data_IF_303245203084
#
_entry.id   IF_303245203084
#
_cell.length_a   1.000
_cell.length_b   1.000
_cell.length_c   1.000
_cell.angle_alpha   90.00
_cell.angle_beta   90.00
_cell.angle_gamma   90.00
#
_symmetry.space_group_name_H-M   'P 1'
#
loop_
_entity.id
_entity.type
_entity.pdbx_description
1 polymer ?
#
# COMPACT_ATOMS: atom_id res chain seq x y z
N UNK A 1 -13.76 17.49 -15.79
CA UNK A 1 -12.43 17.15 -15.82
C UNK A 1 -12.52 16.34 -14.67
N UNK A 2 -11.57 15.05 -14.76
CA UNK A 2 -11.79 14.53 -13.17
C UNK A 2 -10.56 13.27 -14.30
N UNK A 3 -9.32 13.71 -14.13
CA UNK A 3 -7.99 13.19 -14.32
C UNK A 3 -8.24 11.77 -13.31
N UNK A 4 -8.95 10.62 -13.89
CA UNK A 4 -8.90 9.13 -13.13
C UNK A 4 -7.64 8.62 -13.57
N UNK A 5 -6.68 9.02 -12.91
CA UNK A 5 -5.25 8.52 -12.89
C UNK A 5 -5.89 7.03 -12.83
N UNK A 6 -6.48 5.75 -13.55
CA UNK A 6 -6.11 4.71 -13.74
C UNK A 6 -5.05 4.05 -12.50
N UNK A 7 -5.13 4.10 -11.24
CA UNK A 7 -4.16 4.01 -9.91
C UNK A 7 -4.73 2.34 -10.07
N UNK A 8 -4.23 1.82 -10.87
CA UNK A 8 -3.76 0.38 -10.77
C UNK A 8 -3.09 -0.21 -9.52
N UNK A 9 -3.28 0.09 -8.04
CA UNK A 9 -3.04 -0.22 -6.99
C UNK A 9 -2.78 -1.04 -6.17
N UNK A 10 -3.49 -2.53 -7.13
CA UNK A 10 -3.54 -3.67 -6.00
C UNK A 10 -2.60 -4.41 -6.46
N UNK A 11 -1.63 -4.29 -7.44
CA UNK A 11 -0.86 -5.33 -7.22
C UNK A 11 0.39 -4.51 -6.76
N UNK A 12 0.66 -3.31 -6.21
CA UNK A 12 2.04 -2.61 -6.15
C UNK A 12 2.72 -2.48 -5.00
N UNK A 13 1.35 -2.98 -4.00
CA UNK A 13 1.50 -3.33 -2.63
C UNK A 13 2.71 -4.09 -1.58
N UNK A 14 2.42 -5.17 -2.83
CA UNK A 14 3.73 -5.87 -1.73
C UNK A 14 5.12 -5.20 -2.01
N UNK A 15 5.68 -4.75 -2.75
CA UNK A 15 6.89 -4.19 -3.93
C UNK A 15 7.03 -2.99 -2.61
N UNK A 16 5.71 -2.26 -2.07
CA UNK A 16 6.19 -0.82 -2.00
C UNK A 16 6.24 -1.18 -0.09
N UNK A 17 5.41 -2.03 0.40
CA UNK A 17 5.93 -2.51 1.64
C UNK A 17 7.02 -3.38 1.73
N UNK A 18 7.63 -4.21 0.85
CA UNK A 18 8.95 -4.43 0.84
C UNK A 18 10.12 -3.41 0.97
N UNK A 19 10.07 -2.10 -0.17
CA UNK A 19 10.85 -1.48 0.22
C UNK A 19 10.43 0.19 0.87
N UNK A 20 9.73 -0.50 2.08
CA UNK A 20 9.86 0.47 2.84
C UNK A 20 10.78 0.02 4.49
N UNK A 21 10.57 -1.65 3.96
CA UNK A 21 11.47 -2.26 4.93
C UNK A 21 12.84 -1.98 5.14
N UNK A 22 12.81 -2.15 3.75
CA UNK A 22 14.35 -2.29 3.10
C UNK A 22 15.02 -1.25 3.71
N UNK A 23 14.42 0.11 3.23
CA UNK A 23 15.07 1.66 3.59
C UNK A 23 15.09 1.44 5.61
N UNK A 24 14.21 1.02 6.22
CA UNK A 24 14.33 0.74 7.79
C UNK A 24 15.21 0.09 7.76
N UNK A 25 15.30 -0.95 7.12
CA UNK A 25 16.93 -2.25 7.78
C UNK A 25 18.10 -1.38 7.11
N UNK A 26 18.28 -0.07 6.33
CA UNK A 26 19.36 0.75 6.17
C UNK A 26 19.31 1.90 7.36
N UNK A 27 18.67 1.99 8.18
CA UNK A 27 18.86 3.05 9.03
C UNK A 27 18.00 4.19 8.57
N UNK A 28 17.12 4.15 7.45
CA UNK A 28 16.29 5.25 7.46
C UNK A 28 15.01 5.29 8.11
N UNK A 29 14.88 6.68 8.28
CA UNK A 29 13.64 6.50 9.31
C UNK A 29 12.19 6.50 8.47
N UNK A 30 11.14 5.66 9.24
CA UNK A 30 9.87 5.28 8.64
C UNK A 30 9.16 6.40 8.35
N UNK A 31 9.38 6.27 6.79
CA UNK A 31 8.49 7.71 6.17
C UNK A 31 6.65 6.96 5.74
N UNK A 32 5.72 7.74 6.68
CA UNK A 32 4.63 7.43 6.34
C UNK A 32 4.44 7.79 5.02
N UNK A 33 3.46 6.87 3.84
CA UNK A 33 3.27 6.94 2.52
C UNK A 33 4.52 7.23 1.72
N UNK A 34 5.67 6.78 2.22
CA UNK A 34 7.17 6.39 1.32
C UNK A 34 6.34 5.83 -0.42
N UNK A 35 5.88 6.55 -1.21
CA UNK A 35 5.51 6.61 -2.72
C UNK A 35 6.70 6.54 -3.57
N UNK A 36 7.10 5.22 -3.90
CA UNK A 36 8.24 5.25 -5.05
C UNK A 36 7.21 5.01 -6.41
N UNK A 37 7.60 5.46 -7.60
CA UNK A 37 6.95 5.32 -8.78
C UNK A 37 7.21 3.84 -8.87
N UNK A 38 6.78 2.99 -9.62
CA UNK A 38 7.28 1.52 -10.61
C UNK A 38 8.38 1.90 -11.59
N UNK A 39 8.22 3.29 -12.17
CA UNK A 39 9.47 3.39 -13.47
C UNK A 39 10.51 3.60 -12.46
N UNK A 40 10.68 4.57 -11.24
CA UNK A 40 12.09 5.61 -10.33
C UNK A 40 11.98 3.39 -9.46
N UNK A 41 11.63 2.81 -9.08
CA UNK A 41 11.73 1.09 -8.52
C UNK A 41 12.70 0.12 -9.66
N UNK A 42 12.29 0.57 -10.82
CA UNK A 42 13.10 -0.23 -11.73
C UNK A 42 14.25 0.60 -12.11
N UNK A 43 14.43 1.90 -12.17
CA UNK A 43 15.55 2.68 -12.36
C UNK A 43 16.71 2.52 -10.75
N UNK A 44 15.98 2.53 -9.70
CA UNK A 44 16.98 2.18 -8.80
C UNK A 44 18.37 0.87 -8.70
N UNK A 45 19.50 1.26 -8.81
CA UNK A 45 20.90 0.09 -8.82
C UNK A 45 20.43 -0.89 -8.00
N UNK A 46 19.71 -0.71 -7.07
CA UNK A 46 19.30 -1.67 -5.78
C UNK A 46 18.80 -3.00 -6.40
N UNK A 47 17.92 -3.00 -7.20
CA UNK A 47 16.82 -3.80 -7.84
C UNK A 47 17.33 -4.30 -9.13
N UNK A 48 17.32 -3.28 -10.06
CA UNK A 48 16.96 -3.41 -11.77
C UNK A 48 18.09 -2.21 -12.15
N UNK A 49 18.24 -1.59 -11.98
CA UNK A 49 19.11 -0.59 -12.48
C UNK A 49 18.75 -0.02 -14.30
N UNK A 50 17.50 -0.24 -14.25
CA UNK A 50 17.07 -0.37 -15.96
C UNK A 50 16.31 0.77 -15.74
N UNK A 51 16.25 1.90 -16.92
CA UNK A 51 15.50 2.25 -17.56
C UNK A 51 14.19 1.89 -18.21
N UNK A 52 12.45 2.69 -18.44
CA UNK A 52 11.57 1.90 -18.89
C UNK A 52 11.01 3.38 -19.46
N UNK A 53 11.58 3.30 -20.96
CA UNK A 53 11.51 4.69 -21.38
C UNK A 53 9.78 4.68 -22.57
N UNK A 54 9.72 3.39 -22.40
CA UNK A 54 8.82 2.67 -23.57
C UNK A 54 7.61 3.11 -22.48
N UNK A 55 7.93 3.01 -21.58
CA UNK A 55 6.84 3.21 -20.01
C UNK A 55 6.06 4.79 -20.29
N UNK A 56 7.16 5.59 -20.98
CA UNK A 56 6.59 7.19 -20.68
C UNK A 56 6.13 7.26 -22.08
N UNK A 57 6.96 6.91 -23.35
CA UNK A 57 6.06 6.87 -24.19
C UNK A 57 4.54 6.07 -24.60
N UNK A 58 4.57 5.24 -23.95
CA UNK A 58 2.72 4.77 -23.83
C UNK A 58 1.93 5.93 -22.53
N UNK A 59 2.48 6.25 -21.89
CA UNK A 59 2.05 6.99 -21.19
C UNK A 59 1.78 8.91 -21.90
N UNK A 60 2.16 9.13 -22.54
CA UNK A 60 2.72 10.26 -23.61
C UNK A 60 1.18 9.74 -24.68
N UNK A 61 1.35 9.00 -25.21
CA UNK A 61 0.19 8.19 -26.53
C UNK A 61 -1.26 8.43 -25.67
N UNK A 62 -0.89 7.88 -24.42
CA UNK A 62 -2.63 8.09 -23.37
C UNK A 62 -2.93 9.19 -22.97
N UNK A 63 -1.84 9.94 -22.46
CA UNK A 63 -2.44 11.20 -22.74
C UNK A 63 -3.28 12.29 -24.09
N UNK A 64 -2.26 11.59 -25.35
CA UNK A 64 -2.97 12.13 -26.52
C UNK A 64 -4.57 11.57 -26.80
N UNK A 65 -4.32 10.61 -26.98
CA UNK A 65 -5.18 9.66 -27.28
C UNK A 65 -6.14 8.68 -25.89
N UNK A 66 -7.01 9.00 -25.32
CA UNK A 66 -7.68 8.75 -24.35
C UNK A 66 -8.38 7.11 -24.63
N UNK A 67 -8.44 6.94 -25.64
CA UNK A 67 -9.04 5.53 -26.57
C UNK A 67 -8.21 5.01 -26.89
N UNK A 68 -6.83 5.07 -26.90
CA UNK A 68 -5.80 4.45 -26.78
C UNK A 68 -5.28 2.75 -26.72
N UNK A 69 -5.60 2.40 -25.32
CA UNK A 69 -6.31 1.08 -25.05
C UNK A 69 -7.46 0.30 -25.71
N UNK A 70 -8.35 1.13 -26.16
CA UNK A 70 -9.31 -0.12 -26.80
C UNK A 70 -9.07 -0.42 -28.41
N UNK A 71 -8.13 0.27 -28.88
CA UNK A 71 -8.24 -0.36 -30.81
C UNK A 71 -8.23 -1.67 -30.28
N UNK A 72 -8.17 -2.61 -31.52
CA UNK A 72 -8.23 -3.49 -31.87
C UNK A 72 -7.53 -3.91 -33.34
N UNK A 73 -6.43 -5.07 -33.74
CA UNK A 73 -6.05 -5.57 -32.21
C UNK A 73 -5.07 -4.60 -32.00
N UNK A 74 -4.55 -5.44 -30.89
CA UNK A 74 -3.23 -4.69 -29.91
C UNK A 74 -2.05 -4.73 -31.18
N UNK A 75 -1.57 -3.55 -30.73
CA UNK A 75 -0.19 -3.15 -31.18
C UNK A 75 0.58 -3.73 -30.77
N UNK A 76 2.03 -4.36 -31.28
CA UNK A 76 2.80 -5.04 -30.69
C UNK A 76 3.65 -3.96 -29.37
N UNK A 77 3.47 -3.14 -29.54
CA UNK A 77 4.20 -2.28 -28.14
C UNK A 77 2.89 -2.04 -27.35
N UNK A 78 1.72 -2.02 -27.43
CA UNK A 78 0.61 -2.33 -26.69
C UNK A 78 0.66 -3.62 -25.84
N UNK A 79 1.21 -4.54 -26.33
CA UNK A 79 1.53 -6.03 -25.83
C UNK A 79 2.40 -6.21 -24.93
N UNK A 80 3.27 -5.67 -25.64
CA UNK A 80 5.15 -5.48 -24.99
C UNK A 80 4.93 -4.85 -23.42
N UNK A 81 4.47 -3.68 -23.17
CA UNK A 81 4.03 -2.72 -21.88
C UNK A 81 3.53 -3.69 -21.46
N UNK A 82 2.20 -3.65 -22.10
CA UNK A 82 1.47 -4.46 -21.12
C UNK A 82 1.72 -5.44 -20.24
N UNK A 83 2.99 -6.47 -21.04
CA UNK A 83 3.44 -7.43 -20.25
C UNK A 83 4.93 -7.12 -19.42
N UNK A 84 5.47 -6.37 -20.18
CA UNK A 84 6.50 -5.86 -19.54
C UNK A 84 6.38 -4.80 -17.67
N UNK A 85 5.05 -4.32 -17.78
CA UNK A 85 4.66 -4.01 -16.43
C UNK A 85 4.62 -5.28 -15.21
N UNK A 86 3.89 -6.19 -15.95
CA UNK A 86 3.57 -7.35 -14.89
C UNK A 86 5.45 -8.07 -14.48
N UNK A 87 5.90 -8.67 -15.55
CA UNK A 87 7.23 -9.10 -15.35
C UNK A 87 8.17 -8.41 -14.57
N UNK A 88 8.20 -6.90 -14.67
CA UNK A 88 9.12 -6.49 -14.10
C UNK A 88 8.84 -6.26 -12.71
N UNK A 89 7.44 -5.96 -12.55
CA UNK A 89 6.97 -5.96 -10.83
C UNK A 89 7.17 -7.47 -10.09
N UNK A 90 7.12 -8.32 -10.86
CA UNK A 90 7.45 -9.89 -10.23
C UNK A 90 9.19 -10.06 -10.21
N UNK A 91 9.86 -9.33 -11.12
CA UNK A 91 11.27 -9.18 -11.23
C UNK A 91 12.04 -8.08 -9.72
N UNK A 92 11.27 -7.13 -9.92
CA UNK A 92 11.70 -6.26 -8.76
C UNK A 92 11.02 -6.79 -7.13
N UNK A 93 10.40 -7.56 -7.38
CA UNK A 93 9.90 -8.13 -5.84
C UNK A 93 10.48 -9.01 -5.60
N UNK A 94 11.18 -9.56 -6.20
CA UNK A 94 12.09 -11.09 -5.96
C UNK A 94 13.50 -10.68 -5.14
N UNK A 95 13.76 -9.72 -6.59
CA UNK A 95 15.50 -8.70 -5.90
C UNK A 95 14.90 -8.17 -4.89
N UNK A 96 13.62 -7.45 -4.41
CA UNK A 96 13.29 -6.81 -2.65
C UNK A 96 13.78 -8.18 -1.58
N UNK A 97 12.77 -9.14 -1.80
CA UNK A 97 12.29 -10.38 -1.00
C UNK A 97 13.95 -11.00 -0.51
N UNK A 98 15.21 -11.01 -2.01
CA UNK A 98 16.60 -11.28 -1.20
C UNK A 98 17.54 -10.51 -0.46
N UNK A 99 16.85 -9.27 -0.17
CA UNK A 99 17.51 -8.57 0.64
C UNK A 99 16.86 -8.01 1.94
N UNK A 100 15.92 -8.77 1.87
CA UNK A 100 15.53 -8.57 3.41
C UNK A 100 16.06 -9.79 4.52
N UNK A 101 16.12 -9.32 5.90
CA UNK A 101 16.15 -9.93 6.93
C UNK A 101 14.91 -11.08 7.38
N UNK A 102 15.59 -11.67 8.27
CA UNK A 102 14.11 -12.65 8.87
C UNK A 102 13.00 -11.97 9.08
N UNK A 103 13.34 -11.09 10.32
CA UNK A 103 12.39 -9.78 10.87
C UNK A 103 11.46 -9.21 10.10
N UNK A 104 11.76 -8.79 8.73
CA UNK A 104 11.21 -7.90 7.62
C UNK A 104 10.69 -8.75 6.81
N UNK A 105 11.01 -10.42 6.40
CA UNK A 105 10.32 -11.19 5.76
C UNK A 105 9.27 -11.24 6.44
N UNK A 106 9.16 -11.49 7.59
CA UNK A 106 7.99 -11.84 8.82
C UNK A 106 7.49 -10.65 8.75
N UNK A 107 7.95 -9.50 9.01
CA UNK A 107 7.11 -8.03 8.56
C UNK A 107 6.44 -8.02 7.38
N UNK A 108 6.69 -8.50 6.03
CA UNK A 108 6.26 -8.64 5.15
C UNK A 108 5.38 -9.27 4.82
N UNK A 109 5.30 -10.29 5.08
CA UNK A 109 4.22 -11.26 5.56
C UNK A 109 2.86 -10.93 6.33
N UNK A 110 2.91 -10.37 7.43
CA UNK A 110 1.95 -9.99 8.65
C UNK A 110 1.17 -9.00 7.61
N UNK A 111 2.43 -7.60 7.35
CA UNK A 111 1.73 -6.51 6.69
C UNK A 111 0.76 -6.78 5.45
N UNK A 112 1.31 -7.66 4.40
CA UNK A 112 0.67 -8.57 3.45
C UNK A 112 -0.52 -8.86 3.41
N UNK A 113 -0.45 -10.04 4.77
CA UNK A 113 -1.76 -10.42 5.03
C UNK A 113 -3.30 -9.25 6.15
N UNK A 114 -2.07 -8.35 6.33
CA UNK A 114 -3.47 -7.17 6.64
C UNK A 114 -3.92 -6.58 5.81
N UNK A 115 -2.97 -6.22 4.95
CA UNK A 115 -3.08 -5.52 3.31
C UNK A 115 -4.94 -6.69 2.69
N UNK A 116 -4.27 -7.48 2.36
CA UNK A 116 -5.30 -8.67 1.60
C UNK A 116 -6.53 -8.24 2.51
N UNK A 117 -6.82 -8.08 4.10
CA UNK A 117 -8.04 -8.32 4.56
C UNK A 117 -8.52 -7.16 4.69
N UNK A 118 -8.45 -6.11 4.11
CA UNK A 118 -8.66 -4.64 3.77
C UNK A 118 -9.85 -4.95 2.37
N UNK A 119 -9.64 -5.62 1.41
CA UNK A 119 -9.96 -5.86 0.51
C UNK A 119 -11.21 -6.67 0.03
N UNK A 120 -11.51 -7.73 1.13
CA UNK A 120 -12.04 -8.69 1.56
C UNK A 120 -13.03 -8.76 2.32
N UNK A 121 -13.62 -7.51 2.80
CA UNK A 121 -14.42 -7.54 4.52
C UNK A 121 -15.68 -8.40 4.28
N UNK A 122 -15.63 -8.70 5.25
CA UNK A 122 -17.18 -8.95 6.14
C UNK A 122 -17.36 -8.57 7.19
N UNK A 123 -18.68 -8.92 7.43
CA UNK A 123 -19.11 -8.74 8.99
C UNK A 123 -18.38 -9.72 10.24
N UNK A 124 -17.99 -10.98 9.40
CA UNK A 124 -17.18 -12.20 10.65
C UNK A 124 -15.87 -11.45 11.05
N UNK A 125 -15.75 -10.53 11.29
CA UNK A 125 -14.27 -9.94 12.45
C UNK A 125 -12.98 -11.10 11.49
N UNK A 126 -12.69 -11.03 10.10
CA UNK A 126 -12.03 -11.94 9.72
C UNK A 126 -11.78 -13.47 10.03
N UNK A 127 -13.31 -13.76 10.95
CA UNK A 127 -12.80 -14.97 10.84
C UNK A 127 -12.43 -17.02 9.98
N UNK A 128 -12.71 -16.49 8.77
CA UNK A 128 -12.62 -17.30 7.97
C UNK A 128 -10.98 -17.12 7.02
N UNK A 129 -10.23 -16.04 7.51
CA UNK A 129 -8.77 -15.58 7.02
C UNK A 129 -7.56 -16.64 8.04
N UNK A 130 -6.82 -17.05 7.14
CA UNK A 130 -5.82 -17.45 7.52
C UNK A 130 -5.11 -16.47 9.20
N UNK A 131 -4.85 -17.39 10.20
CA UNK A 131 -4.46 -16.74 11.04
C UNK A 131 -2.73 -15.97 10.49
N UNK A 132 -2.90 -14.63 11.05
CA UNK A 132 -1.28 -13.91 10.82
C UNK A 132 -0.37 -14.88 11.00
N UNK A 133 0.89 -15.00 10.35
CA UNK A 133 1.63 -15.64 10.36
C UNK A 133 2.98 -15.75 12.06
N UNK A 134 2.69 -16.53 12.95
CA UNK A 134 3.37 -16.77 14.03
C UNK A 134 4.94 -15.69 14.11
N UNK A 135 5.16 -15.42 14.75
CA UNK A 135 6.65 -14.76 15.18
C UNK A 135 7.70 -15.63 14.92
N UNK A 136 8.71 -15.77 14.34
CA UNK A 136 9.47 -17.28 13.85
C UNK A 136 10.97 -16.76 15.11
N UNK A 137 11.04 -18.17 15.72
CA UNK A 137 11.65 -18.45 16.59
C UNK A 137 12.42 -17.84 17.13
N UNK A 138 13.91 -17.77 15.95
CA UNK A 138 15.07 -16.81 15.74
C UNK A 138 15.02 -15.42 16.12
N UNK A 139 13.93 -14.84 15.89
CA UNK A 139 13.55 -13.31 16.20
C UNK A 139 13.37 -13.31 17.91
N UNK A 140 12.42 -13.99 17.97
CA UNK A 140 12.12 -14.00 19.43
C UNK A 140 13.80 -14.19 20.50
N UNK A 141 14.74 -14.96 19.75
CA UNK A 141 15.75 -15.38 20.17
C UNK A 141 17.20 -14.28 20.57
N UNK A 142 16.51 -13.19 20.07
CA UNK A 142 17.19 -11.93 19.44
C UNK A 142 16.72 -10.86 20.87
N UNK A 143 15.88 -11.07 21.55
CA UNK A 143 15.30 -10.05 22.82
C UNK A 143 14.42 -9.42 22.32
N UNK A 144 13.87 -8.83 21.30
CA UNK A 144 13.40 -7.71 20.53
C UNK A 144 12.00 -8.23 19.85
N UNK A 145 10.98 -8.43 20.93
CA UNK A 145 9.95 -8.81 20.37
C UNK A 145 8.87 -7.59 19.82
N UNK A 146 8.93 -7.79 18.14
CA UNK A 146 7.78 -7.23 17.21
C UNK A 146 6.46 -6.45 18.22
N UNK A 147 6.39 -5.13 18.04
CA UNK A 147 4.99 -4.70 18.46
C UNK A 147 4.02 -5.71 17.58
N UNK A 148 2.76 -6.03 17.99
CA UNK A 148 1.98 -7.03 17.25
C UNK A 148 1.28 -5.95 16.29
N UNK A 149 1.40 -5.84 15.02
CA UNK A 149 0.76 -5.20 14.32
C UNK A 149 -0.58 -5.68 13.36
N UNK A 150 -1.78 -4.70 13.90
CA UNK A 150 -3.40 -5.09 13.38
C UNK A 150 -3.70 -4.31 12.37
N UNK A 151 -5.13 -4.55 11.91
CA UNK A 151 -5.99 -3.81 10.67
C UNK A 151 -6.94 -3.29 11.97
N UNK A 152 -7.11 -2.46 12.07
CA UNK A 152 -8.66 -1.72 12.39
C UNK A 152 -9.45 -0.83 11.02
N UNK A 153 -10.67 -1.34 11.22
CA UNK A 153 -11.34 -0.69 10.00
C UNK A 153 -12.88 0.19 11.29
N UNK A 154 -12.77 0.94 10.84
CA UNK A 154 -13.80 2.19 11.23
C UNK A 154 -14.76 2.63 9.69
N UNK A 155 -15.71 2.62 10.80
CA UNK A 155 -17.05 2.62 9.15
C UNK A 155 -17.47 3.96 9.90
N UNK A 156 -17.54 4.86 8.18
CA UNK A 156 -17.84 6.32 8.45
C UNK A 156 -19.20 6.38 8.06
N UNK A 157 -20.22 7.48 8.55
CA UNK A 157 -21.46 7.27 8.25
C UNK A 157 -21.31 8.34 7.09
N UNK A 158 -22.67 8.14 6.15
CA UNK A 158 -22.59 8.82 4.63
C UNK A 158 -22.44 10.06 5.02
N UNK A 159 -22.14 10.59 4.23
CA UNK A 159 -21.83 12.07 3.92
C UNK A 159 -20.87 13.01 5.10
N UNK A 160 -20.08 12.19 5.88
CA UNK A 160 -19.12 12.32 7.15
C UNK A 160 -17.85 11.72 6.77
N UNK A 161 -17.19 11.42 5.27
CA UNK A 161 -16.15 10.99 4.82
C UNK A 161 -15.21 12.49 4.66
N UNK A 162 -15.78 13.60 4.43
CA UNK A 162 -15.30 14.94 4.02
C UNK A 162 -14.48 15.20 5.76
N UNK A 163 -15.35 15.11 6.23
CA UNK A 163 -14.70 15.48 7.78
C UNK A 163 -13.21 14.61 8.11
N UNK A 164 -13.23 13.35 7.89
CA UNK A 164 -12.04 12.31 8.05
C UNK A 164 -11.31 12.84 7.36
N UNK A 165 -11.13 13.23 6.00
CA UNK A 165 -10.30 13.66 5.01
C UNK A 165 -10.09 14.92 5.54
N UNK A 166 -10.87 15.85 5.23
CA UNK A 166 -10.56 16.81 5.76
C UNK A 166 -10.07 18.06 4.20
N UNK A 167 -9.97 19.20 4.68
CA UNK A 167 -10.10 20.20 4.00
C UNK A 167 -8.38 20.19 2.85
N UNK A 168 -8.43 19.81 1.68
CA UNK A 168 -7.53 19.64 0.94
C UNK A 168 -6.57 18.22 1.36
N UNK A 169 -7.13 17.07 2.69
CA UNK A 169 -6.30 15.95 3.10
C UNK A 169 -5.74 16.46 4.38
N UNK A 170 -6.05 17.75 5.28
CA UNK A 170 -5.27 17.99 6.14
C UNK A 170 -5.43 17.33 7.29
N UNK A 171 -6.80 16.95 7.66
CA UNK A 171 -7.49 16.00 8.49
C UNK A 171 -6.69 14.46 8.47
N UNK A 172 -6.65 13.96 7.46
CA UNK A 172 -6.59 12.67 7.69
C UNK A 172 -4.85 12.55 8.01
N UNK A 173 -4.29 13.72 6.39
CA UNK A 173 -2.67 13.91 7.23
C UNK A 173 -2.13 13.83 8.59
N UNK A 174 -2.53 14.58 9.41
CA UNK A 174 -2.55 15.08 10.48
C UNK A 174 -2.77 14.06 11.70
N UNK A 175 -4.02 12.97 10.97
CA UNK A 175 -3.95 11.80 11.83
C UNK A 175 -2.64 10.99 11.94
N UNK A 176 -2.30 10.70 10.72
CA UNK A 176 -0.96 10.02 10.16
C UNK A 176 0.16 10.18 10.22
N UNK A 177 0.47 11.80 10.66
CA UNK A 177 1.53 12.43 11.55
C UNK A 177 1.88 12.14 12.50
N UNK A 178 0.48 11.73 13.56
CA UNK A 178 0.27 11.66 14.65
C UNK A 178 0.85 10.50 15.21
N UNK A 179 0.27 9.37 14.74
CA UNK A 179 -0.06 8.02 14.84
C UNK A 179 0.84 7.58 13.80
N UNK A 180 1.88 6.56 14.58
CA UNK A 180 3.06 5.11 13.53
C UNK A 180 2.12 4.10 13.20
N UNK A 181 0.75 4.96 12.08
CA UNK A 181 0.32 3.67 11.73
C UNK A 181 -0.11 4.12 10.19
N UNK A 182 -0.50 3.06 9.56
CA UNK A 182 -1.00 3.44 7.90
C UNK A 182 -2.15 3.62 7.83
N UNK A 183 -2.56 4.77 7.66
CA UNK A 183 -3.98 5.19 7.18
C UNK A 183 -4.45 5.25 5.88
N UNK A 184 -5.73 4.29 5.13
CA UNK A 184 -6.55 4.59 4.18
C UNK A 184 -7.55 4.68 4.30
N UNK A 185 -7.92 5.21 3.01
CA UNK A 185 -9.58 5.65 3.30
C UNK A 185 -9.95 4.37 1.91
N UNK A 186 -10.86 3.82 2.17
CA UNK A 186 -11.98 3.17 1.31
C UNK A 186 -11.98 3.71 0.08
N UNK A 187 -13.01 3.29 -1.07
CA UNK A 187 -13.58 3.53 -1.94
C UNK A 187 -12.10 2.63 -3.44
N UNK A 188 -10.80 3.16 -4.11
CA UNK A 188 -10.36 2.24 -4.89
C UNK A 188 -9.57 1.49 -4.05
N UNK A 189 -9.59 1.21 -2.83
CA UNK A 189 -9.25 -0.20 -1.90
C UNK A 189 -9.79 -0.50 -1.28
N UNK A 190 -11.50 -0.52 -1.54
CA UNK A 190 -12.14 -1.01 -0.57
C UNK A 190 -13.47 -0.66 -0.14
N UNK A 191 -14.35 -0.57 -0.12
CA UNK A 191 -15.69 -0.17 0.70
C UNK A 191 -15.68 1.08 0.93
N UNK A 192 -16.43 2.45 -0.08
CA UNK A 192 -16.23 3.53 0.21
C UNK A 192 -16.51 4.69 1.27
N UNK A 193 -17.24 3.82 2.21
CA UNK A 193 -18.05 4.13 3.67
C UNK A 193 -16.82 3.77 4.72
N UNK A 194 -15.58 3.35 4.52
CA UNK A 194 -14.52 2.73 5.19
C UNK A 194 -13.40 3.36 5.41
N UNK A 195 -12.23 2.95 6.68
CA UNK A 195 -11.34 3.80 6.91
C UNK A 195 -10.58 3.19 7.36
N UNK A 196 -9.23 2.16 6.80
CA UNK A 196 -8.51 1.49 7.06
C UNK A 196 -7.27 1.67 7.89
N UNK A 197 -6.89 1.18 9.25
CA UNK A 197 -5.78 1.33 9.80
C UNK A 197 -4.67 0.20 9.89
N UNK A 198 -3.74 0.08 9.76
CA UNK A 198 -2.68 -0.55 9.57
C UNK A 198 -1.35 -0.12 10.44
N UNK A 199 -0.94 -0.76 11.57
CA UNK A 199 0.24 -0.63 11.99
C UNK A 199 0.03 -1.63 13.71
N UNK A 200 1.19 -0.74 14.50
CA UNK A 200 1.19 -1.70 16.14
C UNK A 200 0.03 -1.03 16.84
N UNK A 201 -0.57 -1.84 17.48
CA UNK A 201 -1.92 -2.01 18.49
C UNK A 201 -2.22 -0.71 18.86
N UNK A 202 -1.07 -0.47 19.80
CA UNK A 202 -1.69 1.07 20.47
C UNK A 202 -1.42 2.63 19.18
N UNK A 203 -1.02 2.11 18.48
CA UNK A 203 -0.88 3.39 17.59
C UNK A 203 -2.13 3.31 16.72
N UNK A 204 -2.73 2.11 16.01
CA UNK A 204 -3.98 1.73 15.84
C UNK A 204 -5.09 2.22 16.31
N UNK A 205 -5.09 1.69 17.42
CA UNK A 205 -6.24 1.99 18.20
C UNK A 205 -6.53 3.50 18.76
N UNK A 206 -4.89 4.05 19.01
CA UNK A 206 -4.98 6.18 18.98
C UNK A 206 -5.49 6.91 17.66
N UNK A 207 -4.97 6.49 16.37
CA UNK A 207 -5.43 6.67 15.27
C UNK A 207 -7.30 6.28 15.42
N UNK A 208 -7.90 5.32 15.40
CA UNK A 208 -8.99 4.78 15.72
C UNK A 208 -9.66 5.50 16.60
N UNK A 209 -9.42 6.03 17.95
CA UNK A 209 -9.87 6.63 18.60
C UNK A 209 -10.23 8.58 17.76
N UNK A 210 -9.11 9.31 17.38
CA UNK A 210 -9.31 10.47 16.78
C UNK A 210 -9.97 10.31 15.87
N UNK A 211 -10.43 9.02 14.74
CA UNK A 211 -11.20 9.32 13.91
C UNK A 211 -12.89 9.35 14.29
N UNK A 212 -12.61 8.44 15.10
CA UNK A 212 -13.89 8.48 15.78
C UNK A 212 -14.36 9.77 16.59
N UNK A 213 -13.88 9.77 17.43
CA UNK A 213 -14.19 11.58 17.58
C UNK A 213 -14.36 12.44 17.19
N UNK A 214 -13.76 12.74 15.80
CA UNK A 214 -14.38 13.54 14.77
C UNK A 214 -15.73 12.88 13.96
N UNK A 215 -16.06 11.85 14.35
CA UNK A 215 -17.42 11.79 13.50
C UNK A 215 -18.65 11.47 14.80
N UNK A 216 -17.96 12.04 15.82
CA UNK A 216 -19.03 12.23 17.07
C UNK A 216 -19.24 13.85 17.35
N UNK A 217 -18.64 14.63 16.53
CA UNK A 217 -18.81 15.94 16.79
C UNK A 217 -20.20 16.58 16.00
N UNK A 218 -20.90 16.80 16.94
CA UNK A 218 -22.52 17.30 16.44
C UNK A 218 -22.34 18.92 15.78
#
# INVERSE_FOLDING_TARGET
>A
MASSSFSLNAPQKPSLIAYSLINEQEGHARVPDCHISFVGLLADPRYCGVSYDEKEEVRVLLRQDPKYWTYRPLSEQMIRAAADDVRFLLHIYHKMVQKLNDKSLWNLAVRGALYCRCFCINDNHFADWPPLPPIPENIVADGCIPEEEVLSVVDVPPGKMGRVIGRRGASILSIKQSCDAEIFIGGAKGPPDKVFIIGPEKQARKAQAILMGKLLDF
#
